data_IF_182861831688
#
_entry.id   IF_182861831688
#
_cell.length_a   1.000
_cell.length_b   1.000
_cell.length_c   1.000
_cell.angle_alpha   90.00
_cell.angle_beta   90.00
_cell.angle_gamma   90.00
#
_symmetry.space_group_name_H-M   'P 1'
#
loop_
_entity.id
_entity.type
_entity.pdbx_description
1 polymer ?
#
# COMPACT_ATOMS: atom_id res chain seq x y z
N UNK A 1 7.82 -19.90 -5.28
CA UNK A 1 6.82 -20.68 -5.81
C UNK A 1 5.33 -19.66 -5.62
N UNK A 2 4.18 -19.91 -6.62
CA UNK A 2 3.13 -19.63 -6.62
C UNK A 2 2.48 -19.57 -5.29
N UNK A 3 2.74 -20.64 -4.36
CA UNK A 3 2.03 -20.39 -2.74
C UNK A 3 2.74 -19.57 -2.15
N UNK A 4 4.00 -19.54 -2.15
CA UNK A 4 4.27 -18.35 -1.41
C UNK A 4 3.93 -17.05 -1.67
N UNK A 5 3.99 -16.75 -3.07
CA UNK A 5 3.38 -15.38 -3.20
C UNK A 5 2.02 -15.17 -3.11
N UNK A 6 0.76 -15.65 -3.04
CA UNK A 6 -0.73 -16.14 -3.01
C UNK A 6 -0.70 -15.77 -1.20
N UNK A 7 0.26 -16.68 -0.73
CA UNK A 7 0.41 -16.43 0.76
C UNK A 7 0.58 -14.88 1.29
N UNK A 8 1.58 -14.29 0.41
CA UNK A 8 2.31 -12.62 1.10
C UNK A 8 1.31 -11.95 0.18
N UNK A 9 0.31 -12.19 -0.77
CA UNK A 9 -0.97 -11.52 -1.09
C UNK A 9 -1.65 -11.47 -0.09
N UNK A 10 -2.17 -12.74 0.42
CA UNK A 10 -3.35 -12.61 1.66
C UNK A 10 -2.70 -12.14 2.99
N UNK A 11 -1.64 -12.02 3.27
CA UNK A 11 -1.07 -11.23 4.02
C UNK A 11 -1.17 -9.66 4.32
N UNK A 12 -0.87 -9.20 2.90
CA UNK A 12 -1.93 -7.63 2.55
C UNK A 12 -2.70 -7.66 2.87
N UNK A 13 -3.44 -8.23 2.59
CA UNK A 13 -5.45 -7.88 2.48
C UNK A 13 -5.59 -8.09 3.74
N UNK A 14 -4.97 -9.31 4.65
CA UNK A 14 -5.24 -9.66 6.19
C UNK A 14 -4.95 -8.29 7.01
N UNK A 15 -3.70 -7.33 6.87
CA UNK A 15 -3.35 -6.26 7.31
C UNK A 15 -4.49 -5.67 7.09
N UNK A 16 -4.50 -5.16 5.07
CA UNK A 16 -5.64 -3.99 4.92
C UNK A 16 -6.61 -4.07 5.62
N UNK A 17 -7.47 -5.32 6.18
CA UNK A 17 -8.70 -5.75 6.67
C UNK A 17 -8.87 -4.96 8.29
N UNK A 18 -7.49 -5.66 8.61
CA UNK A 18 -7.02 -5.46 10.13
C UNK A 18 -7.06 -3.18 10.44
N UNK A 19 -7.04 -2.68 9.53
CA UNK A 19 -6.50 -1.49 9.54
C UNK A 19 -7.74 -1.06 9.19
N UNK A 20 -8.36 -1.39 8.41
CA UNK A 20 -9.53 -1.09 7.97
C UNK A 20 -10.60 -0.74 8.91
N UNK A 21 -11.38 -2.09 9.66
CA UNK A 21 -12.30 -2.31 10.63
C UNK A 21 -11.50 -1.18 11.83
N UNK A 22 -10.38 -0.99 11.92
CA UNK A 22 -10.08 1.03 12.99
C UNK A 22 -10.45 2.04 12.12
N UNK A 23 -10.64 2.44 10.69
CA UNK A 23 -10.96 3.15 10.05
C UNK A 23 -12.50 3.76 10.12
N UNK A 24 -13.09 4.57 10.65
CA UNK A 24 -14.57 5.05 10.38
C UNK A 24 -15.38 5.35 9.11
N UNK A 25 -14.05 5.90 8.28
CA UNK A 25 -14.10 5.77 6.57
C UNK A 25 -14.08 4.80 5.91
N UNK A 26 -13.55 4.02 6.14
CA UNK A 26 -13.31 2.28 5.27
C UNK A 26 -14.60 1.60 4.70
N UNK A 27 -14.41 1.71 3.42
CA UNK A 27 -15.68 0.79 2.95
C UNK A 27 -16.02 -0.43 3.84
N UNK A 28 -14.45 -1.18 4.25
CA UNK A 28 -14.45 -2.07 5.21
C UNK A 28 -13.89 -2.16 6.25
N UNK A 29 -14.84 -1.24 6.95
CA UNK A 29 -14.88 -0.28 8.67
C UNK A 29 -15.31 -1.95 9.02
N UNK A 30 -15.43 -1.75 11.13
CA UNK A 30 -16.29 -2.30 11.59
C UNK A 30 -17.86 -3.03 11.18
N UNK A 31 -18.12 -4.27 10.97
CA UNK A 31 -19.50 -4.59 10.66
C UNK A 31 -19.46 -4.99 9.22
N UNK A 32 -18.55 -4.56 8.37
CA UNK A 32 -18.59 -5.12 7.27
C UNK A 32 -18.15 -6.58 6.87
N UNK A 33 -18.95 -6.87 5.66
CA UNK A 33 -18.26 -8.39 5.70
C UNK A 33 -16.34 -8.99 5.59
N UNK A 34 -15.67 -8.90 5.34
CA UNK A 34 -14.21 -9.32 5.76
C UNK A 34 -14.52 -9.07 7.62
N UNK A 35 -15.21 -7.92 8.58
CA UNK A 35 -14.75 -8.47 9.67
C UNK A 35 -15.67 -9.18 10.22
N UNK A 36 -17.35 -9.29 9.48
CA UNK A 36 -17.74 -10.44 10.01
C UNK A 36 -17.88 -11.87 9.88
N UNK A 37 -16.45 -11.88 8.59
CA UNK A 37 -16.05 -13.19 8.22
C UNK A 37 -14.45 -13.25 9.28
N UNK A 38 -14.02 -12.43 9.96
CA UNK A 38 -12.42 -12.98 10.98
C UNK A 38 -11.80 -13.13 9.61
N UNK A 39 -11.45 -12.09 8.89
CA UNK A 39 -10.35 -12.00 7.44
C UNK A 39 -9.27 -11.22 8.02
N UNK A 40 -8.89 -11.86 9.16
CA UNK A 40 -7.30 -11.04 9.54
C UNK A 40 -6.54 -11.75 9.64
N UNK A 41 -6.35 -12.78 8.79
CA UNK A 41 -5.52 -13.84 8.52
C UNK A 41 -5.10 -13.97 6.70
N UNK A 42 -4.05 -14.36 7.11
CA UNK A 42 -3.63 -15.00 5.35
C UNK A 42 -4.69 -16.10 5.24
N UNK A 43 -4.12 -16.99 6.52
CA UNK A 43 -4.96 -18.50 6.57
C UNK A 43 -6.56 -18.22 6.42
N UNK A 44 -7.31 -17.39 6.57
CA UNK A 44 -8.49 -16.91 6.93
C UNK A 44 -9.08 -16.56 5.20
N UNK A 45 -8.33 -16.00 4.68
CA UNK A 45 -8.71 -15.20 3.29
C UNK A 45 -8.33 -16.39 2.26
N UNK A 46 -7.15 -17.53 2.32
CA UNK A 46 -6.63 -17.92 1.53
C UNK A 46 -7.54 -19.80 1.57
N UNK A 47 -8.17 -19.61 2.53
CA UNK A 47 -9.49 -20.87 2.99
C UNK A 47 -10.88 -20.18 2.33
N UNK A 48 -10.93 -19.15 2.03
CA UNK A 48 -12.32 -18.77 1.57
C UNK A 48 -12.94 -19.53 -0.09
N UNK A 49 -13.80 -19.74 -0.49
CA UNK A 49 -14.41 -21.09 -1.43
C UNK A 49 -13.53 -19.80 -2.81
N UNK A 50 -14.08 -20.59 -3.74
CA UNK A 50 -13.60 -19.68 -5.10
C UNK A 50 -15.12 -19.13 -5.50
N UNK A 51 -16.08 -19.70 -5.24
CA UNK A 51 -17.59 -19.24 -5.61
C UNK A 51 -18.60 -19.64 -4.34
N UNK A 52 -19.69 -18.39 -4.97
CA UNK A 52 -20.97 -18.40 -4.01
C UNK A 52 -20.36 -17.18 -3.46
N UNK A 53 -21.16 -17.46 -2.49
CA UNK A 53 -21.57 -16.11 -1.01
C UNK A 53 -20.13 -16.11 -0.38
N UNK A 54 -19.22 -15.13 -0.27
CA UNK A 54 -18.54 -14.41 0.56
C UNK A 54 -17.10 -15.14 -0.03
N UNK A 55 -17.05 -15.70 -1.50
CA UNK A 55 -15.80 -16.36 -1.91
C UNK A 55 -14.73 -15.50 -2.77
N UNK A 56 -13.65 -15.86 -2.67
CA UNK A 56 -12.76 -15.29 -3.30
C UNK A 56 -12.29 -15.51 -4.74
N UNK A 57 -12.46 -15.53 -5.60
CA UNK A 57 -12.64 -15.97 -6.93
C UNK A 57 -11.18 -15.48 -7.74
N UNK A 58 -10.86 -16.14 -8.28
CA UNK A 58 -9.66 -15.32 -9.66
C UNK A 58 -9.85 -14.67 -10.68
N UNK A 59 -9.70 -13.67 -10.04
CA UNK A 59 -9.84 -12.22 -10.93
C UNK A 59 -8.74 -12.18 -12.55
N UNK A 60 -7.81 -12.24 -12.30
CA UNK A 60 -6.31 -12.29 -12.93
C UNK A 60 -5.41 -13.39 -12.33
N UNK A 61 -4.93 -14.30 -12.63
CA UNK A 61 -3.87 -15.29 -11.63
C UNK A 61 -2.60 -14.54 -12.15
N UNK A 62 -2.11 -14.46 -10.40
CA UNK A 62 -2.88 -15.16 -9.11
C UNK A 62 -3.64 -14.28 -8.05
N UNK A 63 -4.23 -12.70 -8.92
CA UNK A 63 -4.82 -12.07 -8.44
C UNK A 63 -6.22 -12.53 -7.96
N UNK A 64 -6.29 -12.07 -6.59
CA UNK A 64 -7.94 -13.24 -6.25
C UNK A 64 -8.76 -11.55 -5.90
N UNK A 65 -10.14 -11.66 -6.15
CA UNK A 65 -10.91 -10.74 -5.69
C UNK A 65 -10.63 -9.73 -4.32
N UNK A 66 -10.03 -10.49 -3.25
CA UNK A 66 -9.54 -9.64 -2.16
C UNK A 66 -7.86 -9.36 -2.26
N UNK A 67 -7.14 -9.67 -2.99
CA UNK A 67 -6.24 -8.93 -3.97
C UNK A 67 -6.31 -7.21 -4.45
N UNK A 68 -7.90 -7.31 -4.78
CA UNK A 68 -8.46 -5.91 -5.31
C UNK A 68 -8.96 -4.95 -4.65
N UNK A 69 -8.19 -3.63 -4.58
CA UNK A 69 -8.83 -2.54 -4.07
C UNK A 69 -10.72 -2.02 -4.71
N UNK A 70 -11.44 -1.47 -3.80
CA UNK A 70 -12.73 -1.31 -4.16
C UNK A 70 -12.58 0.57 -4.87
N UNK A 71 -13.76 -0.02 -5.84
CA UNK A 71 -13.91 1.33 -6.33
C UNK A 71 -14.12 2.73 -5.51
N UNK A 72 -13.85 3.66 -5.56
CA UNK A 72 -14.47 5.20 -4.19
C UNK A 72 -13.86 6.34 -4.79
N UNK A 73 -14.77 7.19 -3.84
CA UNK A 73 -14.39 8.23 -4.51
C UNK A 73 -14.03 9.00 -3.52
N UNK A 74 -13.47 9.90 -3.38
CA UNK A 74 -12.74 10.64 -2.02
C UNK A 74 -12.13 11.96 -1.88
N UNK A 75 -12.00 12.62 -1.11
CA UNK A 75 -11.15 13.80 -1.52
C UNK A 75 -10.44 14.00 0.10
N UNK A 76 -8.98 14.95 -0.01
CA UNK A 76 -8.25 15.49 0.94
C UNK A 76 -7.53 16.55 0.81
N UNK A 77 -7.73 17.45 1.92
CA UNK A 77 -6.97 18.47 1.61
C UNK A 77 -6.48 19.17 2.45
N UNK A 78 -4.99 19.56 2.14
CA UNK A 78 -4.04 19.99 3.07
C UNK A 78 -3.38 21.96 2.76
N UNK A 79 -3.16 22.15 4.13
CA UNK A 79 -2.86 23.20 4.12
C UNK A 79 -1.56 23.31 4.45
N UNK A 80 -0.07 24.21 2.59
CA UNK A 80 0.83 24.23 2.98
C UNK A 80 1.55 26.19 2.91
N UNK A 81 2.23 25.76 4.08
CA UNK A 81 2.56 27.97 4.70
C UNK A 81 3.98 27.32 4.74
N UNK A 82 4.68 28.15 4.69
CA UNK A 82 6.12 28.68 5.39
C UNK A 82 6.01 28.29 6.87
N UNK A 83 7.25 27.63 7.38
CA UNK A 83 7.18 27.11 8.48
C UNK A 83 7.13 28.40 10.16
N UNK A 84 7.68 29.31 9.74
CA UNK A 84 7.97 30.29 10.21
C UNK A 84 6.32 30.88 10.92
N UNK A 85 5.64 31.04 9.48
CA UNK A 85 3.75 31.33 9.46
C UNK A 85 3.04 30.09 10.05
N UNK A 86 3.37 28.64 10.05
CA UNK A 86 2.67 27.71 10.99
C UNK A 86 2.88 27.68 12.13
N UNK A 87 4.41 27.70 12.36
CA UNK A 87 4.56 27.61 13.85
C UNK A 87 3.41 28.34 15.15
N UNK A 88 2.85 29.76 14.92
CA UNK A 88 1.96 30.37 15.89
C UNK A 88 0.27 29.63 15.63
N UNK A 89 -0.13 29.00 14.53
CA UNK A 89 -0.84 28.44 13.82
C UNK A 89 -1.85 27.31 14.93
N UNK A 90 0.00 26.58 15.96
CA UNK A 90 -0.95 25.37 16.58
C UNK A 90 0.14 24.28 16.65
N UNK A 91 -0.29 23.05 17.49
CA UNK A 91 0.60 22.26 17.75
C UNK A 91 0.99 21.13 17.14
N UNK A 92 0.27 21.42 15.70
CA UNK A 92 0.34 20.23 14.67
C UNK A 92 1.56 20.49 13.98
N UNK A 93 2.51 21.12 13.75
CA UNK A 93 2.76 21.45 12.12
C UNK A 93 3.65 20.21 12.15
N UNK A 94 3.85 19.82 10.86
CA UNK A 94 4.35 18.57 10.33
C UNK A 94 5.29 19.11 8.83
N UNK A 95 6.81 18.81 9.20
CA UNK A 95 7.94 19.82 8.14
C UNK A 95 7.71 18.58 6.78
N UNK A 96 7.67 19.21 5.72
CA UNK A 96 8.07 18.92 4.25
C UNK A 96 9.42 18.58 4.30
N UNK A 97 9.98 17.62 4.52
CA UNK A 97 11.53 17.55 4.86
C UNK A 97 11.97 17.39 2.98
N UNK A 98 11.38 16.16 2.11
CA UNK A 98 11.96 16.30 1.25
C UNK A 98 10.79 16.06 0.17
N UNK A 99 10.85 16.02 -1.31
CA UNK A 99 10.03 15.72 -2.32
C UNK A 99 11.04 14.79 -3.49
N UNK A 100 10.47 13.69 -3.58
CA UNK A 100 11.16 13.12 -4.61
C UNK A 100 10.17 12.69 -5.85
N UNK A 101 10.06 12.92 -7.14
CA UNK A 101 9.20 12.68 -8.42
C UNK A 101 10.39 11.80 -9.72
N UNK A 102 9.23 10.97 -10.26
CA UNK A 102 9.88 10.40 -11.23
C UNK A 102 8.58 9.46 -12.30
N UNK A 103 8.93 9.59 -13.25
CA UNK A 103 8.03 9.41 -14.65
C UNK A 103 8.40 7.88 -14.67
N UNK A 104 7.65 6.95 -15.42
CA UNK A 104 8.18 5.80 -15.90
C UNK A 104 7.52 5.55 -17.40
N UNK A 105 7.85 4.95 -18.30
CA UNK A 105 7.17 4.57 -19.55
C UNK A 105 5.87 3.64 -18.92
N UNK A 106 4.88 4.65 -19.71
CA UNK A 106 3.43 3.94 -19.26
C UNK A 106 3.22 2.51 -19.96
N UNK A 107 3.66 1.80 -21.35
CA UNK A 107 3.25 0.65 -21.53
C UNK A 107 4.46 -0.06 -20.62
N UNK A 108 3.63 -1.06 -20.14
CA UNK A 108 4.72 -2.02 -19.25
C UNK A 108 5.29 -2.98 -20.14
N UNK A 109 4.76 -3.55 -21.19
CA UNK A 109 5.92 -4.23 -22.02
C UNK A 109 6.84 -3.45 -22.65
N UNK A 110 7.74 -2.44 -22.68
CA UNK A 110 8.30 -1.45 -22.50
C UNK A 110 9.22 -1.00 -21.50
N UNK A 111 8.87 -1.45 -20.28
CA UNK A 111 9.70 -1.57 -19.27
C UNK A 111 10.84 -2.12 -19.27
N UNK A 112 12.47 -1.89 -18.44
CA UNK A 112 13.36 -2.95 -18.51
C UNK A 112 12.97 -4.02 -17.68
N UNK A 113 12.15 -4.09 -16.06
CA UNK A 113 12.22 -4.87 -15.63
C UNK A 113 10.43 -4.94 -14.65
N UNK A 114 9.48 -5.76 -14.67
CA UNK A 114 8.01 -5.55 -14.24
C UNK A 114 7.93 -6.15 -13.17
N UNK A 115 8.86 -6.03 -11.87
CA UNK A 115 8.71 -6.49 -10.99
C UNK A 115 9.71 -5.33 -10.13
N UNK A 116 9.80 -4.50 -10.51
CA UNK A 116 10.07 -3.48 -10.08
C UNK A 116 9.39 -2.05 -9.81
N UNK A 117 9.47 -1.02 -9.40
CA UNK A 117 9.16 0.07 -9.05
C UNK A 117 9.80 1.10 -9.33
N UNK A 118 10.81 1.06 -10.51
CA UNK A 118 12.25 1.77 -10.70
C UNK A 118 11.51 3.18 -10.74
N UNK A 119 10.81 3.99 -11.28
CA UNK A 119 10.68 5.51 -10.81
C UNK A 119 10.09 5.55 -9.60
N UNK A 120 9.64 4.50 -8.50
CA UNK A 120 9.45 4.65 -7.21
C UNK A 120 10.78 4.63 -6.21
N UNK A 121 11.68 3.67 -6.35
CA UNK A 121 12.64 4.10 -5.92
C UNK A 121 13.31 5.42 -6.70
N UNK A 122 13.39 5.96 -7.72
CA UNK A 122 14.35 6.98 -8.04
C UNK A 122 13.66 8.48 -7.52
N UNK A 123 12.66 8.16 -6.91
CA UNK A 123 11.81 9.10 -6.23
C UNK A 123 12.01 8.97 -4.89
N UNK A 124 12.23 8.02 -4.41
CA UNK A 124 12.49 7.78 -2.81
C UNK A 124 13.80 8.43 -2.61
N UNK A 125 14.44 7.87 -3.62
CA UNK A 125 16.42 8.59 -3.33
C UNK A 125 16.20 9.69 -3.38
N UNK A 126 15.29 10.45 -4.52
CA UNK A 126 15.37 11.68 -4.35
C UNK A 126 14.76 12.37 -3.39
N UNK A 127 13.80 12.28 -2.50
CA UNK A 127 13.26 12.73 -1.71
C UNK A 127 13.93 12.34 -0.17
N UNK A 128 14.71 11.34 0.11
CA UNK A 128 15.38 11.00 1.16
C UNK A 128 16.63 11.87 1.09
N UNK A 129 17.06 11.83 0.08
CA UNK A 129 18.58 12.59 -0.15
C UNK A 129 18.33 14.53 0.29
N UNK A 130 16.93 14.84 -0.21
CA UNK A 130 16.49 16.35 0.12
C UNK A 130 16.35 16.24 1.29
N UNK A 131 15.66 15.32 2.05
CA UNK A 131 15.29 15.36 3.61
C UNK A 131 16.70 15.11 4.51
N UNK A 132 17.83 14.46 3.95
CA UNK A 132 19.00 14.02 4.48
C UNK A 132 18.66 12.94 5.43
N UNK A 133 18.01 12.13 5.41
CA UNK A 133 17.74 10.89 5.81
C UNK A 133 17.58 9.62 5.05
N UNK A 134 17.38 8.54 5.56
CA UNK A 134 17.64 6.84 4.93
C UNK A 134 16.28 6.28 5.24
N UNK A 135 16.18 4.92 5.01
CA UNK A 135 14.59 4.26 5.17
C UNK A 135 14.91 3.93 6.86
N UNK A 136 16.45 3.99 7.51
CA UNK A 136 15.88 3.49 9.00
C UNK A 136 15.71 4.72 9.88
N UNK A 137 15.37 5.92 9.42
CA UNK A 137 15.07 7.15 10.06
C UNK A 137 13.70 7.24 9.55
N UNK A 138 12.76 5.93 9.20
CA UNK A 138 11.39 5.92 8.92
C UNK A 138 10.63 5.21 9.54
N UNK A 139 9.69 6.13 10.42
CA UNK A 139 8.76 5.24 11.43
C UNK A 139 7.76 4.49 10.74
N UNK A 140 6.82 5.23 9.58
CA UNK A 140 6.00 4.46 9.34
C UNK A 140 5.81 5.10 7.74
N UNK A 141 5.40 4.31 6.36
CA UNK A 141 5.02 5.31 5.62
C UNK A 141 3.24 4.44 4.87
N UNK A 142 3.05 5.24 4.17
CA UNK A 142 1.71 5.21 3.37
C UNK A 142 2.21 4.95 2.12
N UNK A 143 1.75 4.04 1.37
CA UNK A 143 1.94 3.55 -0.04
C UNK A 143 0.72 3.22 -0.53
N UNK A 144 0.42 3.66 -2.17
CA UNK A 144 -0.80 3.37 -2.54
C UNK A 144 -0.59 1.47 -3.00
N UNK A 145 -1.82 0.93 -2.51
CA UNK A 145 -2.13 -0.31 -2.62
C UNK A 145 -3.42 -0.74 -3.69
N UNK A 146 -3.65 0.18 -4.40
CA UNK A 146 -4.74 -0.68 -5.58
C UNK A 146 -5.05 -2.16 -5.73
N UNK A 147 -3.90 -2.91 -4.94
CA UNK A 147 -3.76 -4.16 -5.82
C UNK A 147 -2.48 -4.67 -4.72
N UNK A 148 -2.80 -5.69 -3.38
CA UNK A 148 -1.62 -6.30 -2.61
C UNK A 148 -0.64 -6.38 -3.21
N UNK A 149 -0.04 -6.86 -4.69
CA UNK A 149 0.94 -6.88 -5.34
C UNK A 149 1.81 -5.32 -5.30
N UNK A 150 0.74 -4.54 -5.53
CA UNK A 150 1.45 -2.69 -5.22
C UNK A 150 2.16 -2.78 -4.37
N UNK A 151 1.19 -3.13 -2.84
CA UNK A 151 1.61 -2.83 -1.47
C UNK A 151 3.39 -3.45 -1.64
N UNK A 152 3.31 -4.69 -2.19
CA UNK A 152 4.31 -5.49 -2.16
C UNK A 152 5.62 -4.84 -2.78
N UNK A 153 5.72 -4.40 -4.16
CA UNK A 153 6.80 -3.58 -4.84
C UNK A 153 6.83 -2.22 -4.50
N UNK A 154 5.64 -1.35 -3.89
CA UNK A 154 5.93 -0.20 -2.99
C UNK A 154 7.09 -0.58 -1.93
N UNK A 155 7.07 -1.41 -1.02
CA UNK A 155 7.72 -1.93 -0.01
C UNK A 155 8.78 -2.13 -0.07
N UNK A 156 8.94 -2.77 -1.53
CA UNK A 156 10.37 -2.63 -2.05
C UNK A 156 11.40 -1.57 -2.30
N UNK A 157 10.22 -0.97 -3.13
CA UNK A 157 10.89 0.35 -3.76
C UNK A 157 11.15 1.18 -2.47
N UNK A 158 10.83 1.30 -1.53
CA UNK A 158 10.89 2.43 -0.38
C UNK A 158 12.34 1.44 0.04
N UNK A 159 12.87 0.52 0.21
CA UNK A 159 13.62 -0.49 1.09
C UNK A 159 13.72 -0.60 2.45
N UNK A 160 12.47 -0.99 2.55
CA UNK A 160 11.71 -1.50 3.56
C UNK A 160 12.04 -2.73 4.09
N UNK A 161 12.07 -3.63 2.94
CA UNK A 161 12.26 -5.19 2.81
C UNK A 161 13.56 -5.30 1.25
N UNK A 162 13.73 -6.54 1.21
CA UNK A 162 14.63 -6.96 -0.05
C UNK A 162 13.52 -7.52 -0.83
N UNK A 163 13.88 -7.09 -2.29
CA UNK A 163 13.45 -7.73 -3.57
C UNK A 163 12.83 -9.03 -3.08
N UNK A 164 11.75 -9.11 -3.40
CA UNK A 164 10.82 -10.75 -3.37
C UNK A 164 10.67 -11.55 -2.00
N UNK A 165 10.89 -10.33 -0.45
CA UNK A 165 10.60 -10.45 0.35
C UNK A 165 9.69 -9.63 1.35
N UNK A 166 8.99 -8.53 0.75
CA UNK A 166 7.72 -8.05 1.27
C UNK A 166 6.80 -8.29 1.02
N UNK A 167 6.19 -9.15 2.08
CA UNK A 167 4.61 -9.67 2.10
C UNK A 167 4.46 -10.69 3.55
#
# INVERSE_FOLDING_TARGET
SLTELQKMLAHVSALAYRNGVENPLAHFGKNSPPDRLGLFSAEAILNLPETGKGSNPVIADPLRLHDCSLISDGAAAVVLSDTEEAKPLGSRVVELAGIGMATERLAESVRPNMHELIAGKVAVNRSFAEAGISINDVDFAEVHDCFTINQILSTEALGLSKDGQAG
#
